data_IF_173358592549
#
_entry.id   IF_173358592549
#
_cell.length_a   1.000
_cell.length_b   1.000
_cell.length_c   1.000
_cell.angle_alpha   90.00
_cell.angle_beta   90.00
_cell.angle_gamma   90.00
#
_symmetry.space_group_name_H-M   'P 1'
#
loop_
_entity.id
_entity.type
_entity.pdbx_description
1 polymer ?
#
# COMPACT_ATOMS: atom_id res chain seq x y z
N UNK A 1 -3.10 3.61 19.58
CA UNK A 1 -2.51 2.92 18.64
C UNK A 1 -2.36 3.35 17.07
N UNK A 2 -1.43 3.38 16.25
CA UNK A 2 -1.70 3.68 14.65
C UNK A 2 -1.82 3.03 13.69
N UNK A 3 -2.45 3.08 13.03
CA UNK A 3 -2.80 1.90 11.54
C UNK A 3 -2.20 2.92 10.39
N UNK A 4 -1.23 2.18 9.90
CA UNK A 4 -0.66 2.23 8.67
C UNK A 4 -0.78 0.99 7.49
N UNK A 5 -1.09 1.55 6.25
CA UNK A 5 -1.13 1.15 5.09
C UNK A 5 -0.08 1.08 3.98
N UNK A 6 0.32 0.03 3.79
CA UNK A 6 1.46 -0.32 2.01
C UNK A 6 1.02 -0.48 1.55
N UNK A 7 0.86 0.35 0.47
CA UNK A 7 0.25 0.08 -0.79
C UNK A 7 1.46 -0.02 -1.48
N UNK A 8 0.94 -1.30 -2.78
CA UNK A 8 1.83 -1.45 -3.51
C UNK A 8 1.65 -0.25 -5.14
N UNK A 9 2.44 -0.12 -6.15
CA UNK A 9 2.21 0.57 -7.07
C UNK A 9 2.22 -0.29 -8.16
N UNK A 10 2.97 -0.96 -9.39
CA UNK A 10 2.87 -1.84 -10.50
C UNK A 10 1.76 -2.89 -10.09
N UNK A 11 0.65 -2.97 -11.27
CA UNK A 11 -0.57 -3.74 -11.43
C UNK A 11 -1.24 -3.67 -10.44
N UNK A 12 -1.28 -2.70 -8.53
CA UNK A 12 -1.89 -2.59 -8.01
C UNK A 12 -2.84 -1.27 -8.40
N UNK A 13 -1.76 0.03 -8.10
CA UNK A 13 -2.36 1.24 -8.43
C UNK A 13 -2.29 1.49 -9.85
N UNK A 14 -1.93 0.79 -10.83
CA UNK A 14 -1.59 1.02 -12.24
C UNK A 14 -0.57 0.00 -12.46
N UNK A 15 -0.83 0.46 -14.27
CA UNK A 15 0.31 -0.15 -14.68
C UNK A 15 0.95 1.15 -15.85
N UNK A 16 2.51 0.57 -16.30
CA UNK A 16 3.36 0.78 -17.63
C UNK A 16 3.19 0.72 -18.67
N UNK A 17 3.30 0.99 -19.56
CA UNK A 17 3.69 0.56 -21.01
C UNK A 17 5.19 1.31 -21.84
N UNK A 18 5.86 1.27 -20.21
CA UNK A 18 6.98 2.20 -20.29
C UNK A 18 7.07 3.84 -20.65
N UNK A 19 5.75 4.38 -21.33
CA UNK A 19 5.71 5.68 -21.83
C UNK A 19 4.96 6.38 -20.80
N UNK A 20 4.40 5.64 -20.65
CA UNK A 20 3.16 6.29 -19.70
C UNK A 20 2.76 5.54 -18.25
N UNK A 21 2.34 5.73 -17.29
CA UNK A 21 1.64 5.11 -16.31
C UNK A 21 0.32 5.59 -16.26
N UNK A 22 -0.96 3.79 -16.57
CA UNK A 22 -1.87 4.26 -16.13
C UNK A 22 -2.28 4.22 -14.99
N UNK A 23 -3.39 4.79 -14.38
CA UNK A 23 -3.29 5.26 -13.03
C UNK A 23 -4.98 4.21 -12.89
N UNK A 24 -5.39 2.65 -11.99
CA UNK A 24 -6.60 2.24 -11.81
C UNK A 24 -7.06 3.66 -11.38
N UNK A 25 -8.39 3.06 -11.64
CA UNK A 25 -9.30 3.96 -11.36
C UNK A 25 -9.48 4.06 -10.08
N UNK A 26 -10.07 5.09 -9.23
CA UNK A 26 -10.41 5.37 -8.13
C UNK A 26 -9.21 5.67 -6.79
N UNK A 27 -8.05 5.52 -7.46
CA UNK A 27 -6.79 6.03 -6.25
C UNK A 27 -6.61 7.15 -5.66
N UNK A 28 -7.57 8.02 -6.08
CA UNK A 28 -7.45 9.06 -5.45
C UNK A 28 -8.73 9.22 -4.68
N UNK A 29 -10.03 8.70 -4.36
CA UNK A 29 -10.28 8.48 -3.41
C UNK A 29 -9.94 7.22 -2.27
N UNK A 30 -9.30 6.27 -3.02
CA UNK A 30 -8.56 4.94 -1.39
C UNK A 30 -7.42 6.12 -0.99
N UNK A 31 -6.54 7.25 -1.61
CA UNK A 31 -5.61 8.06 -0.86
C UNK A 31 -6.25 9.36 -0.04
N UNK A 32 -7.51 9.81 -0.54
CA UNK A 32 -8.05 10.33 0.50
C UNK A 32 -8.96 9.94 1.69
N UNK A 33 -9.49 8.71 1.57
CA UNK A 33 -10.19 8.07 2.58
C UNK A 33 -8.94 7.83 3.77
N UNK A 34 -8.03 6.83 3.38
CA UNK A 34 -6.78 6.98 4.31
C UNK A 34 -6.23 8.43 4.96
N UNK A 35 -6.42 9.05 4.40
CA UNK A 35 -5.94 10.49 4.93
C UNK A 35 -6.50 10.99 5.98
N UNK A 36 -7.74 11.04 5.39
CA UNK A 36 -9.23 10.87 6.32
C UNK A 36 -9.41 10.41 7.73
N UNK A 37 -9.25 9.29 7.36
CA UNK A 37 -8.90 8.04 8.53
C UNK A 37 -7.56 8.51 9.34
N UNK A 38 -6.81 9.56 9.26
CA UNK A 38 -5.28 9.33 9.77
C UNK A 38 -4.40 8.12 9.22
N UNK A 39 -4.07 7.70 8.70
CA UNK A 39 -3.96 6.32 8.18
C UNK A 39 -2.79 6.38 7.83
N UNK A 40 -1.26 6.45 8.23
CA UNK A 40 -0.02 6.39 7.24
C UNK A 40 -0.24 5.67 6.24
N UNK A 41 0.74 6.28 5.43
CA UNK A 41 0.51 5.95 4.08
C UNK A 41 2.09 5.72 3.69
N UNK A 42 2.20 4.38 3.80
CA UNK A 42 3.67 3.45 2.59
C UNK A 42 3.71 3.05 1.33
N UNK A 43 4.17 3.56 0.29
CA UNK A 43 4.44 2.97 -0.79
C UNK A 43 5.31 2.07 -1.05
N UNK A 44 5.32 0.67 -1.15
CA UNK A 44 6.33 0.34 -1.65
C UNK A 44 6.21 -0.71 -2.67
N UNK A 45 7.21 -0.54 -3.74
CA UNK A 45 7.04 -1.05 -4.71
C UNK A 45 8.32 -1.98 -4.88
N UNK A 46 8.30 -3.15 -6.07
CA UNK A 46 9.65 -3.74 -6.43
C UNK A 46 10.19 -3.24 -7.78
N UNK A 47 9.77 -2.25 -8.30
CA UNK A 47 9.85 -1.27 -9.34
C UNK A 47 11.75 -0.42 -8.92
N UNK A 48 12.27 -0.63 -10.02
CA UNK A 48 14.06 0.14 -9.80
C UNK A 48 13.49 1.83 -8.80
N UNK A 49 14.40 1.96 -8.21
CA UNK A 49 13.93 3.48 -7.43
C UNK A 49 14.31 4.69 -8.43
N UNK A 50 14.81 4.28 -9.29
CA UNK A 50 14.94 5.54 -10.66
C UNK A 50 13.28 5.88 -11.42
N UNK A 51 12.51 4.81 -11.30
CA UNK A 51 11.60 4.30 -12.20
C UNK A 51 10.37 4.69 -11.05
N UNK A 52 10.42 4.31 -9.84
CA UNK A 52 9.45 4.45 -9.55
C UNK A 52 9.37 6.52 -8.67
N UNK A 53 10.77 6.77 -8.59
CA UNK A 53 10.61 8.22 -8.28
C UNK A 53 10.08 8.93 -9.29
N UNK A 54 10.29 8.63 -10.64
CA UNK A 54 9.70 8.60 -11.94
C UNK A 54 8.07 8.87 -11.67
N UNK A 55 7.61 7.57 -12.14
CA UNK A 55 6.02 7.49 -11.51
C UNK A 55 5.51 8.24 -10.72
N UNK A 56 6.20 8.56 -9.14
CA UNK A 56 4.88 9.57 -8.18
C UNK A 56 5.16 10.64 -8.56
N UNK A 57 6.19 11.00 -9.45
CA UNK A 57 6.22 12.83 -9.64
C UNK A 57 5.64 13.22 -10.86
N UNK A 58 5.63 11.97 -11.78
CA UNK A 58 4.80 12.26 -13.04
C UNK A 58 3.53 11.88 -13.32
N UNK A 59 3.00 11.19 -12.62
CA UNK A 59 1.57 10.11 -12.29
C UNK A 59 0.99 9.76 -11.13
N UNK A 60 1.19 10.15 -10.27
CA UNK A 60 1.06 9.92 -8.82
C UNK A 60 1.14 10.32 -8.02
N UNK A 61 0.76 12.30 -8.10
CA UNK A 61 1.31 13.24 -7.52
C UNK A 61 0.45 13.22 -5.66
N UNK A 62 -0.59 12.43 -5.56
CA UNK A 62 -1.28 12.38 -4.98
C UNK A 62 -0.73 11.35 -3.84
N UNK A 63 0.18 10.22 -4.10
CA UNK A 63 0.92 9.26 -3.17
C UNK A 63 2.48 10.26 -3.04
N UNK A 64 2.83 11.20 -4.14
CA UNK A 64 4.16 12.24 -4.03
C UNK A 64 3.39 13.13 -2.43
N UNK A 65 2.73 13.53 -2.43
CA UNK A 65 2.50 14.16 -1.53
C UNK A 65 1.79 14.01 -0.10
N UNK A 66 1.32 12.85 0.10
CA UNK A 66 1.01 12.31 1.36
C UNK A 66 1.73 10.99 1.65
N UNK A 67 2.55 10.54 0.83
CA UNK A 67 2.97 9.45 1.31
C UNK A 67 4.38 9.40 2.53
N UNK A 68 4.08 8.73 3.94
CA UNK A 68 5.29 8.86 4.63
C UNK A 68 6.47 8.23 4.33
N UNK A 69 6.46 7.14 3.47
CA UNK A 69 7.85 6.33 3.31
C UNK A 69 7.10 6.22 1.53
N UNK A 70 8.62 6.18 0.92
CA UNK A 70 9.02 5.35 -0.36
C UNK A 70 9.64 5.00 -0.06
N UNK A 71 9.43 3.42 -0.38
CA UNK A 71 9.90 1.87 -0.75
C UNK A 71 10.18 1.99 -2.16
N UNK A 72 11.06 1.56 -2.66
CA UNK A 72 11.53 1.02 -4.36
C UNK A 72 12.33 -0.49 -3.92
N UNK A 73 13.18 -0.70 -5.16
CA UNK A 73 13.83 -1.87 -5.41
C UNK A 73 15.04 -2.10 -3.63
N UNK A 74 15.69 -1.22 -3.82
CA UNK A 74 16.70 -1.30 -2.79
C UNK A 74 16.32 -1.75 -1.13
N UNK A 75 15.40 -0.98 -0.70
CA UNK A 75 14.62 -1.27 0.48
C UNK A 75 13.96 -3.05 -0.01
N UNK A 76 13.48 -2.95 -0.42
CA UNK A 76 13.13 -4.62 -0.76
C UNK A 76 13.68 -5.48 -0.88
N UNK A 77 14.87 -5.38 -1.60
CA UNK A 77 16.05 -6.43 -1.21
C UNK A 77 16.87 -6.72 0.03
N UNK A 78 16.55 -5.15 0.60
CA UNK A 78 17.26 -5.01 1.96
C UNK A 78 16.52 -6.03 2.93
N UNK A 79 14.72 -5.51 2.46
CA UNK A 79 13.84 -6.56 3.51
C UNK A 79 14.00 -8.22 3.37
N UNK A 80 14.39 -8.20 2.57
CA UNK A 80 14.55 -9.72 1.82
C UNK A 80 15.75 -10.58 2.47
N UNK A 81 17.00 -9.83 2.68
CA UNK A 81 17.61 -9.70 2.94
C UNK A 81 18.31 -10.13 4.50
N UNK A 82 16.85 -9.50 5.00
CA UNK A 82 16.96 -9.45 6.51
C UNK A 82 15.91 -10.33 7.16
N UNK A 83 14.60 -10.88 6.56
CA UNK A 83 13.78 -10.98 7.18
C UNK A 83 12.92 -11.97 5.76
N UNK A 84 13.94 -12.39 4.52
CA UNK A 84 13.31 -13.25 3.75
C UNK A 84 12.37 -13.07 3.09
N UNK A 85 11.78 -12.16 3.50
CA UNK A 85 10.37 -11.40 2.88
C UNK A 85 10.86 -10.01 2.22
N UNK A 86 10.15 -9.71 0.76
CA UNK A 86 10.42 -8.66 0.52
C UNK A 86 9.53 -7.02 0.83
N UNK A 87 8.59 -7.58 1.44
CA UNK A 87 7.71 -6.54 1.88
C UNK A 87 7.73 -7.15 3.50
N UNK A 88 8.38 -7.50 4.47
CA UNK A 88 8.44 -7.84 5.41
C UNK A 88 7.26 -7.13 6.27
N UNK A 89 6.58 -7.38 7.52
CA UNK A 89 5.96 -6.35 8.20
C UNK A 89 7.04 -6.16 9.36
N UNK A 90 7.98 -6.66 9.47
CA UNK A 90 9.11 -6.20 10.70
C UNK A 90 9.87 -5.06 10.58
N UNK A 91 9.94 -5.29 9.17
CA UNK A 91 10.96 -4.13 8.73
C UNK A 91 10.04 -2.69 8.73
N UNK A 92 8.27 -2.66 8.87
CA UNK A 92 7.54 -1.45 8.82
C UNK A 92 7.76 -0.90 10.24
N UNK A 93 7.31 -2.20 11.51
CA UNK A 93 7.36 -1.83 12.67
C UNK A 93 7.83 -1.38 13.24
N UNK A 94 9.63 -2.18 12.84
CA UNK A 94 10.71 -1.24 13.43
C UNK A 94 11.23 0.15 12.90
N UNK A 95 10.26 0.96 12.05
CA UNK A 95 10.13 1.92 11.82
C UNK A 95 8.74 3.09 13.06
N UNK A 96 8.00 2.29 13.94
CA UNK A 96 7.61 3.05 14.58
C UNK A 96 7.95 2.75 16.10
N UNK A 97 8.14 3.73 16.98
CA UNK A 97 7.95 3.72 18.36
C UNK A 97 7.04 3.01 19.66
N UNK A 98 5.69 2.58 18.44
CA UNK A 98 4.72 2.49 19.31
C UNK A 98 3.66 1.20 18.18
N UNK A 99 3.24 0.51 19.07
CA UNK A 99 2.38 -0.87 18.62
C UNK A 99 1.31 -0.10 17.01
N UNK A 100 1.17 -0.55 15.94
CA UNK A 100 0.86 -0.19 14.57
C UNK A 100 0.03 -1.39 14.60
N UNK A 101 -1.69 -1.10 13.83
CA UNK A 101 -2.08 -1.90 12.87
C UNK A 101 -1.55 -1.87 11.55
N UNK A 102 -0.99 -3.24 10.80
CA UNK A 102 -0.53 -3.04 9.69
C UNK A 102 -1.55 -3.49 8.74
N UNK A 103 -2.08 -2.89 7.68
CA UNK A 103 -2.53 -3.32 6.52
C UNK A 103 -1.36 -3.46 4.99
N UNK A 104 -1.88 -4.30 4.62
CA UNK A 104 -1.05 -4.33 2.97
C UNK A 104 -1.73 -4.48 2.42
N UNK A 105 -1.66 -3.52 0.65
CA UNK A 105 -2.30 -3.76 -0.46
C UNK A 105 -1.74 -3.96 -1.39
N UNK A 106 -1.90 -5.57 -2.07
CA UNK A 106 -0.93 -5.62 -3.34
C UNK A 106 -1.48 -6.57 -4.35
N UNK A 107 -1.32 -6.68 -5.43
CA UNK A 107 -1.97 -7.27 -6.47
C UNK A 107 -1.30 -9.26 -6.25
N UNK A 108 0.01 -9.32 -5.59
CA UNK A 108 1.05 -10.23 -4.94
C UNK A 108 1.02 -10.53 -3.43
N UNK A 109 0.36 -9.89 -2.68
CA UNK A 109 0.34 -10.40 -1.43
C UNK A 109 0.33 -11.05 -0.94
N UNK A 110 -0.07 -12.57 -1.15
CA UNK A 110 0.00 -13.72 -1.13
C UNK A 110 1.84 -14.33 -1.13
N UNK A 111 2.37 -13.81 -1.88
CA UNK A 111 3.77 -13.83 -2.37
C UNK A 111 5.14 -13.06 -1.53
N UNK A 112 4.12 -11.64 -1.40
CA UNK A 112 5.35 -10.61 -1.32
C UNK A 112 5.31 -10.03 0.12
N UNK A 113 4.29 -10.35 0.90
CA UNK A 113 3.67 -9.84 2.46
C UNK A 113 3.47 -11.32 3.37
N UNK A 114 4.24 -10.73 4.20
CA UNK A 114 4.18 -12.04 5.82
C UNK A 114 2.73 -12.18 6.15
N UNK A 115 2.50 -13.23 7.41
CA UNK A 115 1.31 -13.28 7.81
C UNK A 115 1.72 -11.83 9.52
N UNK A 116 2.54 -11.11 9.80
CA UNK A 116 2.55 -10.51 10.73
C UNK A 116 1.89 -9.31 10.10
N UNK A 117 0.99 -8.77 8.67
CA UNK A 117 0.20 -7.85 8.78
C UNK A 117 -0.68 -8.23 9.38
N UNK A 118 -1.37 -7.37 10.11
CA UNK A 118 -3.04 -7.21 10.53
C UNK A 118 -4.17 -7.47 9.54
N UNK A 119 -4.15 -7.05 8.16
CA UNK A 119 -4.72 -7.18 7.53
C UNK A 119 -4.17 -7.27 5.60
N UNK A 120 -4.17 -8.32 5.19
CA UNK A 120 -3.57 -8.42 4.15
C UNK A 120 -4.58 -8.52 2.78
N UNK A 121 -4.92 -7.21 1.77
CA UNK A 121 -5.76 -7.05 1.00
C UNK A 121 -5.21 -7.45 -0.11
N UNK A 122 -4.80 -9.08 -1.20
CA UNK A 122 -4.63 -9.15 -2.53
C UNK A 122 -5.70 -8.51 -3.41
N UNK A 123 -5.52 -7.83 -4.22
CA UNK A 123 -5.79 -7.07 -5.70
C UNK A 123 -5.60 -7.74 -6.74
N UNK A 124 -6.89 -7.74 -7.49
CA UNK A 124 -6.98 -8.44 -9.03
C UNK A 124 -5.84 -7.10 -9.68
N UNK A 125 -4.21 -8.08 -10.52
CA UNK A 125 -4.03 -7.37 -11.39
C UNK A 125 -4.64 -6.17 -12.69
N UNK A 126 -4.23 -5.30 -12.03
CA UNK A 126 -4.33 -4.15 -13.57
C UNK A 126 -3.37 -4.39 -14.34
N UNK A 127 -3.46 -4.68 -15.69
CA UNK A 127 -2.70 -4.47 -16.61
C UNK A 127 -3.17 -4.23 -17.80
N UNK A 128 -4.49 -3.87 -17.74
CA UNK A 128 -4.83 -2.97 -18.71
C UNK A 128 -5.93 -1.69 -18.50
N UNK A 129 -6.41 -0.73 -19.17
CA UNK A 129 -7.11 0.39 -19.16
C UNK A 129 -8.65 -0.40 -18.69
N UNK A 130 -9.20 -0.09 -17.57
CA UNK A 130 -10.45 -0.52 -17.65
C UNK A 130 -11.15 0.10 -16.83
N UNK A 131 -11.92 0.99 -17.31
CA UNK A 131 -13.11 2.26 -16.71
C UNK A 131 -13.79 2.25 -15.58
N UNK A 132 -14.39 1.31 -15.74
CA UNK A 132 -15.32 0.39 -14.87
C UNK A 132 -14.64 -0.51 -13.25
N UNK A 133 -13.42 -0.29 -13.25
CA UNK A 133 -12.84 -1.06 -12.02
C UNK A 133 -13.04 -0.41 -11.00
N UNK A 134 -13.63 -1.32 -10.31
CA UNK A 134 -13.90 -0.44 -8.65
C UNK A 134 -13.47 -1.23 -7.70
N UNK A 135 -11.66 -1.88 -7.75
CA UNK A 135 -11.38 -2.66 -6.92
C UNK A 135 -11.06 -1.57 -5.67
N UNK A 136 -10.34 -0.70 -6.25
CA UNK A 136 -9.74 0.21 -5.23
C UNK A 136 -11.04 1.26 -3.91
N UNK A 137 -12.29 0.71 -4.70
CA UNK A 137 -13.32 0.48 -4.08
C UNK A 137 -13.61 -0.08 -2.68
N UNK A 138 -13.59 -1.58 -2.85
CA UNK A 138 -13.40 -3.04 -2.32
C UNK A 138 -12.22 -2.62 -1.30
N UNK A 139 -11.21 -2.29 -1.76
CA UNK A 139 -9.71 -2.04 -1.22
C UNK A 139 -10.24 -1.10 0.50
N UNK A 140 -11.22 0.36 -0.09
CA UNK A 140 -12.10 0.99 0.83
C UNK A 140 -12.75 0.26 2.02
N UNK A 141 -13.68 -0.18 1.24
CA UNK A 141 -14.44 -0.93 2.23
C UNK A 141 -14.16 -2.28 3.17
N UNK A 142 -12.76 -2.83 2.97
CA UNK A 142 -11.97 -3.81 3.55
C UNK A 142 -11.48 -3.39 4.71
N UNK A 143 -10.74 -1.97 4.56
CA UNK A 143 -9.99 -1.13 5.62
C UNK A 143 -11.01 -0.53 6.48
N UNK A 144 -11.98 0.09 5.89
CA UNK A 144 -13.13 0.84 6.45
C UNK A 144 -14.05 -0.15 8.01
N UNK A 145 -14.24 -1.06 7.55
CA UNK A 145 -14.48 -2.57 8.08
C UNK A 145 -13.32 -3.00 9.35
N UNK A 146 -11.90 -2.86 8.83
CA UNK A 146 -11.55 -3.82 9.63
C UNK A 146 -11.08 -2.55 11.05
N UNK A 147 -11.18 -1.04 10.10
CA UNK A 147 -10.82 -0.17 11.28
C UNK A 147 -12.25 -0.04 12.97
N UNK A 148 -13.61 -0.25 12.24
CA UNK A 148 -14.40 -0.23 13.01
C UNK A 148 -14.14 -1.09 13.66
N UNK A 149 -13.57 -2.56 13.50
CA UNK A 149 -13.39 -3.30 14.39
C UNK A 149 -12.79 -3.72 15.54
N UNK A 150 -11.78 -2.63 15.46
CA UNK A 150 -10.95 -2.47 16.25
C UNK A 150 -11.02 -1.02 16.88
N UNK A 151 -11.75 -0.40 16.78
CA UNK A 151 -12.34 1.02 17.30
C UNK A 151 -13.31 0.54 18.59
N UNK A 152 -14.42 -0.80 17.49
CA UNK A 152 -15.13 -1.31 18.96
C UNK A 152 -14.37 -2.13 20.12
N UNK A 153 -13.35 -2.05 19.71
CA UNK A 153 -12.39 -3.40 20.85
C UNK A 153 -11.69 -2.46 21.77
N UNK A 154 -11.29 -1.17 21.52
CA UNK A 154 -10.60 -0.42 22.14
C UNK A 154 -11.65 -0.09 23.59
N UNK A 155 -12.53 0.69 23.18
CA UNK A 155 -14.16 1.19 23.82
C UNK A 155 -14.50 0.43 24.69
N UNK A 156 -14.28 -1.34 24.62
CA UNK A 156 -14.77 -2.47 25.37
C UNK A 156 -13.73 -2.86 26.36
N UNK A 157 -12.43 -2.38 26.33
CA UNK A 157 -11.18 -2.53 27.19
C UNK A 157 -11.02 -1.42 28.55
#
# INVERSE_FOLDING_TARGET
>A
MSIVCVLDMDETLGFSDEKTFYRRPKIEFLINFLRLQRIDIILWSLGKDEYVKQMMNGFLPEITKYAYKVFARNESERSLRQFEIKKASEHIRSLYDRTILLIGVDDRAGEVMDEGYDLRIQVGVYDAVKPDDSELVDVVEKIMRFCLDHQTREESE
#
